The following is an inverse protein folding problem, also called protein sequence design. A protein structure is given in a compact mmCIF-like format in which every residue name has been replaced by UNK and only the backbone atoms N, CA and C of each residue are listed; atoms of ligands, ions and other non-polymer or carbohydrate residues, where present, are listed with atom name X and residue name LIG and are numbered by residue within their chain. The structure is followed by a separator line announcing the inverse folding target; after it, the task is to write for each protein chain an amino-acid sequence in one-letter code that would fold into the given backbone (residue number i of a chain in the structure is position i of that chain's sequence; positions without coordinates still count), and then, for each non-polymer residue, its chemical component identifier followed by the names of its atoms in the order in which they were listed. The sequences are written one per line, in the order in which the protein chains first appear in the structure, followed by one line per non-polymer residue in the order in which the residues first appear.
data_IF_899748267568
#
_entry.id   IF_899748267568
#
_cell.length_a   1.000
_cell.length_b   1.000
_cell.length_c   1.000
_cell.angle_alpha   90.00
_cell.angle_beta   90.00
_cell.angle_gamma   90.00
#
_symmetry.space_group_name_H-M   'P 1'
#
loop_
_entity.id
_entity.type
_entity.pdbx_description
1 polymer ?
#
# COMPACT_ATOMS: atom_id res chain seq x y z
N UNK A 1 -8.08 3.52 -13.48
CA UNK A 1 -8.96 3.74 -13.06
C UNK A 1 -9.87 3.18 -12.24
N UNK A 2 -9.95 1.79 -12.18
CA UNK A 2 -10.56 0.75 -11.15
C UNK A 2 -9.65 0.73 -9.84
N UNK A 3 -8.05 0.63 -9.85
CA UNK A 3 -7.74 0.78 -8.59
C UNK A 3 -8.14 1.89 -7.31
N UNK A 4 -8.35 3.01 -8.40
CA UNK A 4 -8.34 4.55 -7.86
C UNK A 4 -9.69 4.10 -6.96
N UNK A 5 -10.91 3.67 -7.68
CA UNK A 5 -12.68 3.37 -7.27
C UNK A 5 -12.10 2.61 -6.21
N UNK A 6 -11.89 1.35 -6.37
CA UNK A 6 -11.63 0.51 -4.93
C UNK A 6 -11.35 1.17 -3.91
N UNK A 7 -9.73 1.96 -4.28
CA UNK A 7 -9.78 2.55 -3.34
C UNK A 7 -10.36 3.46 -2.48
N UNK A 8 -11.34 4.59 -3.14
CA UNK A 8 -11.72 5.12 -2.79
C UNK A 8 -13.27 4.78 -1.98
N UNK A 9 -13.96 3.79 -3.01
CA UNK A 9 -14.77 3.12 -2.16
C UNK A 9 -14.96 2.25 -0.95
N UNK A 10 -13.82 1.58 -0.44
CA UNK A 10 -13.30 0.75 0.75
C UNK A 10 -12.64 1.92 1.40
N UNK A 11 -12.81 3.42 1.40
CA UNK A 11 -12.26 4.61 2.00
C UNK A 11 -10.91 4.08 2.77
N UNK A 12 -9.52 3.37 1.97
CA UNK A 12 -8.50 2.75 2.10
C UNK A 12 -7.41 3.29 0.70
N UNK A 13 -6.05 3.15 1.26
CA UNK A 13 -5.25 4.19 0.68
C UNK A 13 -3.96 3.24 -0.13
N UNK A 14 -4.12 1.79 -0.10
CA UNK A 14 -3.96 0.92 -0.58
C UNK A 14 -4.37 -0.30 -1.17
N UNK A 15 -4.11 -1.01 -1.84
CA UNK A 15 -4.00 -2.66 -2.78
C UNK A 15 -3.45 -3.69 -2.41
N UNK A 16 -3.45 -4.50 -2.50
CA UNK A 16 -2.34 -5.63 -2.52
C UNK A 16 -2.96 -6.29 -3.92
N UNK A 17 -2.46 -6.56 -5.17
CA UNK A 17 -2.40 -7.06 -6.17
C UNK A 17 -2.52 -8.90 -5.99
N UNK A 18 -3.41 -9.19 -6.44
CA UNK A 18 -2.95 -10.57 -6.86
C UNK A 18 -3.53 -11.23 -8.05
N UNK A 19 -3.02 -12.32 -8.21
CA UNK A 19 -2.80 -12.87 -9.80
C UNK A 19 -4.28 -14.08 -9.67
N UNK A 20 -4.31 -14.70 -11.07
CA UNK A 20 -5.39 -15.25 -11.21
C UNK A 20 -5.80 -16.71 -10.65
N UNK A 21 -4.23 -17.03 -9.65
CA UNK A 21 -4.40 -18.14 -8.61
C UNK A 21 -4.31 -17.64 -7.32
N UNK A 22 -4.59 -16.26 -7.35
CA UNK A 22 -4.54 -15.66 -6.06
C UNK A 22 -2.91 -15.30 -5.12
N UNK A 23 -2.03 -15.79 -5.79
CA UNK A 23 -0.73 -15.30 -5.39
C UNK A 23 -0.95 -13.98 -5.16
N UNK A 24 -0.31 -13.05 -4.47
CA UNK A 24 0.52 -11.58 -4.31
C UNK A 24 1.65 -11.53 -5.40
N UNK A 25 1.65 -10.60 -6.25
CA UNK A 25 2.29 -10.33 -7.40
C UNK A 25 2.60 -8.84 -7.34
N UNK A 26 1.55 -7.99 -5.97
CA UNK A 26 2.46 -6.87 -6.16
C UNK A 26 1.41 -5.63 -5.28
N UNK A 27 1.96 -4.72 -5.04
CA UNK A 27 1.27 -3.95 -3.75
C UNK A 27 1.03 -2.45 -4.61
N UNK A 28 -0.11 -1.56 -4.13
CA UNK A 28 -0.01 0.03 -4.88
C UNK A 28 -0.82 0.58 -4.25
N UNK A 29 -0.01 2.00 -3.62
CA UNK A 29 -0.29 3.13 -2.87
C UNK A 29 -1.09 4.34 -4.15
N UNK A 30 -1.93 4.85 -3.19
CA UNK A 30 -2.02 6.35 -3.84
C UNK A 30 -0.61 6.94 -4.23
N UNK A 31 0.44 7.20 -3.65
CA UNK A 31 1.43 7.50 -3.93
C UNK A 31 1.86 7.03 -5.28
N UNK A 32 1.96 5.78 -5.46
CA UNK A 32 2.53 4.99 -6.58
C UNK A 32 1.60 5.47 -7.68
N UNK A 33 0.43 5.17 -7.66
CA UNK A 33 -0.44 5.86 -8.63
C UNK A 33 -0.23 7.91 -8.89
N UNK A 34 0.10 8.11 -7.95
CA UNK A 34 0.35 9.67 -7.99
C UNK A 34 1.46 9.94 -8.85
N UNK A 35 2.39 9.05 -8.55
CA UNK A 35 3.84 8.97 -9.44
C UNK A 35 3.82 8.30 -10.83
N UNK A 36 2.85 7.71 -10.93
CA UNK A 36 2.68 7.17 -12.27
C UNK A 36 1.96 8.09 -13.48
N UNK A 37 0.34 8.90 -12.94
CA UNK A 37 0.25 10.43 -13.64
C UNK A 37 1.45 11.22 -13.86
N UNK A 38 2.55 11.99 -12.91
CA UNK A 38 3.76 12.62 -12.98
C UNK A 38 4.33 11.98 -13.90
N UNK A 39 4.67 10.98 -14.04
CA UNK A 39 5.73 10.19 -14.77
C UNK A 39 5.21 9.51 -16.33
N UNK A 40 4.62 9.29 -16.15
CA UNK A 40 3.98 9.03 -17.57
C UNK A 40 3.04 9.60 -18.52
N UNK A 41 2.38 10.77 -17.38
CA UNK A 41 1.23 11.41 -18.11
C UNK A 41 2.25 13.03 -18.69
N UNK A 42 3.25 13.15 -18.09
CA UNK A 42 4.39 14.24 -18.79
C UNK A 42 5.14 14.07 -20.29
N UNK A 43 4.67 12.86 -20.64
CA UNK A 43 5.80 12.20 -21.79
C UNK A 43 5.22 12.63 -23.55
N UNK A 44 3.85 13.28 -23.08
CA UNK A 44 3.84 13.46 -24.53
C UNK A 44 4.25 15.12 -24.44
N UNK A 45 4.82 15.79 -25.09
CA UNK A 45 4.85 17.17 -25.86
C UNK A 45 4.81 17.83 -26.69
N UNK A 46 3.80 17.33 -27.31
CA UNK A 46 3.04 17.25 -28.66
C UNK A 46 1.19 17.14 -28.16
N UNK A 47 0.74 16.27 -27.06
CA UNK A 47 -0.57 15.96 -27.09
C UNK A 47 -1.67 16.57 -26.18
N UNK A 48 -0.55 17.16 -24.94
CA UNK A 48 -0.86 17.67 -23.65
C UNK A 48 -2.08 17.19 -22.67
N UNK A 49 -2.58 16.02 -23.25
CA UNK A 49 -3.17 15.20 -22.46
C UNK A 49 -2.86 14.50 -21.61
N UNK A 50 -2.69 14.29 -20.49
CA UNK A 50 -1.96 13.29 -19.04
C UNK A 50 -2.46 12.14 -19.49
N UNK A 51 -1.62 11.02 -20.31
CA UNK A 51 -2.37 9.80 -20.41
C UNK A 51 -1.98 8.98 -18.78
N UNK A 52 -1.47 9.17 -17.90
CA UNK A 52 -0.85 8.40 -16.75
C UNK A 52 -2.36 7.87 -15.88
N UNK A 53 -3.57 8.32 -16.68
CA UNK A 53 -4.72 7.65 -15.64
C UNK A 53 -4.97 6.52 -16.14
N UNK A 54 -4.91 6.37 -16.99
CA UNK A 54 -4.95 4.83 -17.57
C UNK A 54 -4.19 3.59 -18.44
N UNK A 55 -3.53 3.83 -16.85
CA UNK A 55 -2.24 2.51 -16.95
C UNK A 55 -2.51 1.43 -16.39
N UNK A 56 -1.99 -0.15 -16.92
CA UNK A 56 -1.95 -1.07 -16.30
C UNK A 56 -1.64 -1.27 -14.94
N UNK A 57 -2.25 -1.75 -13.65
CA UNK A 57 -1.94 -1.42 -12.35
C UNK A 57 -0.45 -2.46 -12.08
N UNK A 58 -0.28 -3.29 -12.79
CA UNK A 58 1.08 -4.14 -12.58
C UNK A 58 2.27 -3.41 -13.59
N UNK A 59 1.96 -2.26 -14.29
CA UNK A 59 3.11 -1.28 -14.38
C UNK A 59 3.72 -0.22 -13.67
N UNK A 60 2.84 0.28 -12.47
CA UNK A 60 2.62 1.11 -11.76
C UNK A 60 2.96 0.65 -10.17
N UNK A 61 2.39 -0.89 -9.87
CA UNK A 61 2.83 -1.13 -8.28
C UNK A 61 4.00 -1.65 -7.82
N UNK A 62 4.28 -2.06 -6.48
CA UNK A 62 5.53 -2.19 -6.38
C UNK A 62 5.10 -3.99 -6.50
N UNK A 63 6.83 -4.66 -7.21
CA UNK A 63 6.01 -5.97 -7.15
C UNK A 63 6.33 -6.48 -5.90
N UNK A 64 6.54 -7.83 -5.96
CA UNK A 64 6.13 -9.16 -5.26
C UNK A 64 7.62 -9.04 -4.21
N UNK A 65 8.73 -9.34 -5.39
CA UNK A 65 10.16 -9.27 -4.72
C UNK A 65 10.83 -8.11 -4.00
N UNK A 66 10.29 -6.72 -4.69
CA UNK A 66 10.63 -5.22 -3.40
C UNK A 66 9.49 -4.98 -2.81
N UNK A 67 8.22 -6.36 -2.36
CA UNK A 67 7.66 -5.68 -1.31
C UNK A 67 8.63 -5.66 0.45
N UNK A 68 8.36 -4.36 0.92
CA UNK A 68 8.47 -4.21 2.16
C UNK A 68 7.21 -5.00 3.04
N UNK A 69 7.36 -5.74 3.88
CA UNK A 69 6.64 -6.52 4.32
C UNK A 69 6.73 -6.60 5.95
N UNK A 70 5.64 -6.89 6.47
CA UNK A 70 5.72 -7.49 8.32
C UNK A 70 5.29 -8.97 8.25
N UNK A 71 6.15 -10.22 9.31
CA UNK A 71 5.71 -10.65 10.02
C UNK A 71 4.36 -10.86 10.45
N UNK A 72 3.26 -11.54 10.81
CA UNK A 72 2.71 -11.92 12.10
C UNK A 72 3.35 -11.41 13.06
N UNK A 73 4.25 -12.49 13.45
CA UNK A 73 5.17 -12.20 14.74
C UNK A 73 6.24 -10.53 15.06
N UNK A 74 6.29 -9.72 14.20
CA UNK A 74 6.75 -9.08 14.20
C UNK A 74 6.09 -7.93 15.52
N UNK A 75 6.95 -7.38 16.19
CA UNK A 75 6.29 -6.20 17.01
C UNK A 75 5.98 -4.93 16.48
N UNK A 76 4.80 -4.36 17.13
CA UNK A 76 4.72 -2.55 16.72
C UNK A 76 5.88 -2.15 16.71
N UNK A 77 7.28 -2.38 17.76
CA UNK A 77 8.07 -1.47 17.33
C UNK A 77 8.76 -1.39 16.30
N UNK A 78 9.19 -3.02 15.46
CA UNK A 78 9.70 -3.04 14.52
C UNK A 78 8.57 -2.88 12.75
N UNK A 79 7.26 -2.28 13.40
CA UNK A 79 6.49 -1.83 12.25
C UNK A 79 6.90 -0.45 12.26
N UNK A 80 6.91 0.39 13.27
CA UNK A 80 7.10 1.88 13.61
C UNK A 80 8.61 2.12 13.05
N UNK A 81 10.08 1.51 13.24
CA UNK A 81 10.73 1.28 12.38
C UNK A 81 11.10 1.45 10.95
N UNK A 82 10.45 -0.07 10.90
CA UNK A 82 10.17 -0.48 9.47
C UNK A 82 9.40 1.02 8.93
N UNK A 83 8.44 1.29 8.83
CA UNK A 83 8.03 2.49 8.28
C UNK A 83 8.93 3.98 8.01
N UNK A 84 9.63 3.87 9.57
CA UNK A 84 10.21 5.01 9.52
C UNK A 84 11.88 5.35 8.32
N UNK A 85 12.44 3.91 8.61
CA UNK A 85 13.13 4.21 7.36
C UNK A 85 13.39 3.65 5.96
N UNK A 86 11.95 2.64 5.59
CA UNK A 86 11.55 2.71 4.30
C UNK A 86 11.15 3.78 3.64
N UNK A 87 10.48 4.69 4.39
CA UNK A 87 9.41 6.06 4.23
C UNK A 87 7.69 5.48 3.91
N UNK A 88 7.75 3.86 3.94
CA UNK A 88 6.45 3.59 3.48
C UNK A 88 5.20 3.16 4.39
N UNK A 89 4.12 3.93 4.00
CA UNK A 89 3.18 4.15 5.65
C UNK A 89 2.24 2.74 5.90
N UNK A 90 1.82 2.05 4.26
CA UNK A 90 1.26 1.00 4.08
C UNK A 90 2.28 -0.28 4.05
N UNK A 91 2.03 -0.86 5.38
CA UNK A 91 2.81 -2.40 5.32
C UNK A 91 1.96 -3.51 5.22
N UNK A 92 2.06 -4.51 4.03
CA UNK A 92 1.34 -5.62 4.14
C UNK A 92 1.76 -6.35 5.07
N UNK A 93 1.21 -7.16 5.82
CA UNK A 93 1.59 -8.48 7.06
C UNK A 93 1.62 -9.58 6.09
N UNK A 94 2.13 -10.19 5.96
CA UNK A 94 2.41 -12.12 5.51
C UNK A 94 2.91 -12.78 6.46
N UNK A 95 2.33 -14.28 6.15
CA UNK A 95 2.82 -15.21 6.60
C UNK A 95 2.90 -16.07 5.63
N UNK A 96 4.40 -16.06 5.41
CA UNK A 96 4.84 -17.29 4.26
C UNK A 96 4.33 -16.09 2.59
N UNK A 97 3.55 -16.72 1.78
CA UNK A 97 2.91 -16.13 0.51
C UNK A 97 1.69 -15.17 1.13
N UNK A 98 1.38 -15.45 1.99
CA UNK A 98 -0.46 -15.32 2.58
C UNK A 98 -0.17 -13.67 2.88
N UNK A 99 -1.14 -13.34 2.48
CA UNK A 99 -1.98 -11.72 3.30
C UNK A 99 -2.74 -12.14 4.06
N UNK A 100 -2.27 -11.59 5.11
CA UNK A 100 -3.34 -11.68 6.50
C UNK A 100 -3.99 -9.76 7.21
N UNK A 101 -3.22 -9.25 6.09
CA UNK A 101 -3.65 -7.71 6.36
C UNK A 101 -3.22 -6.66 5.84
N UNK A 102 -2.95 -5.50 6.16
CA UNK A 102 -2.05 -4.23 5.82
C UNK A 102 -2.23 -3.22 7.43
N UNK A 103 -1.22 -2.96 7.47
CA UNK A 103 -0.73 -1.84 8.74
C UNK A 103 -0.31 -0.32 8.13
N UNK A 104 -0.85 0.12 9.19
CA UNK A 104 -0.22 1.55 9.37
C UNK A 104 -0.89 2.71 9.81
N UNK A 105 0.14 3.58 10.09
CA UNK A 105 0.53 4.89 11.10
C UNK A 105 -0.81 4.72 12.03
N UNK A 106 -2.28 5.04 11.21
CA UNK A 106 -3.50 4.97 12.21
C UNK A 106 -3.80 3.80 12.48
N UNK A 107 -3.61 2.47 11.91
CA UNK A 107 -3.82 1.36 13.04
C UNK A 107 -3.20 1.33 14.42
N UNK A 108 -1.66 1.84 14.03
CA UNK A 108 -0.59 1.90 15.20
C UNK A 108 -1.24 2.47 16.37
N UNK A 109 -1.83 4.33 16.15
CA UNK A 109 -2.05 5.54 16.58
C UNK A 109 -3.77 4.31 17.41
N UNK A 110 -4.71 4.24 16.79
CA UNK A 110 -6.08 3.59 17.30
C UNK A 110 -5.56 2.40 18.23
N UNK A 111 -4.76 1.65 17.54
CA UNK A 111 -4.32 0.23 19.19
C UNK A 111 -3.95 1.16 20.31
N UNK A 112 -2.73 1.74 20.17
CA UNK A 112 -2.31 2.55 21.84
C UNK A 112 -3.37 3.16 22.49
N UNK A 113 -4.43 3.61 21.89
CA UNK A 113 -5.67 4.47 21.88
C UNK A 113 -6.21 3.80 23.14
N UNK A 114 -7.08 2.53 22.15
CA UNK A 114 -7.71 1.51 23.04
C UNK A 114 -6.66 1.01 24.03
N UNK A 115 -5.37 0.76 24.24
CA UNK A 115 -4.61 0.02 25.17
C UNK A 115 -4.81 0.60 26.17
N UNK A 116 -4.61 2.05 26.30
CA UNK A 116 -4.58 3.18 27.34
C UNK A 116 -5.33 3.07 27.65
N UNK A 117 -6.78 3.32 27.49
CA UNK A 117 -8.23 2.99 27.53
C UNK A 117 -8.45 1.72 28.57
N UNK A 118 -8.29 0.36 27.99
CA UNK A 118 -7.76 -0.63 28.69
C UNK A 118 -7.57 -0.81 30.35
N UNK A 119 -6.24 -0.13 30.49
CA UNK A 119 -5.45 -0.31 31.04
C UNK A 119 -5.83 0.77 32.32
N UNK A 120 -6.76 1.43 32.31
CA UNK A 120 -7.48 2.53 33.27
C UNK A 120 -8.94 1.95 33.52
N UNK A 121 -9.30 1.06 33.54
CA UNK A 121 -10.34 0.34 33.77
C UNK A 121 -9.73 -1.05 34.18
#
# INVERSE_FOLDING_TARGET
SEAIQRMDDNRISSLVVRDAQDRVVGFITQLDILRAIVRIGVKDEYSGEPTGWNVPVAQVMTPSKDLVFLSPTDTLEDARSLMAISGKRHIPVLSGSTLLGILNPKDIAKYIHLSTERSAK
#
